data_IF_114685745858
#
_entry.id   IF_114685745858
#
_cell.length_a   1.000
_cell.length_b   1.000
_cell.length_c   1.000
_cell.angle_alpha   90.00
_cell.angle_beta   90.00
_cell.angle_gamma   90.00
#
_symmetry.space_group_name_H-M   'P 1'
#
loop_
_entity.id
_entity.type
_entity.pdbx_description
1 polymer ?
#
# COMPACT_ATOMS: atom_id res chain seq x y z
N UNK A 1 13.75 9.36 13.68
CA UNK A 1 12.71 9.27 12.59
C UNK A 1 13.25 8.60 11.40
N UNK A 2 12.90 7.82 10.66
CA UNK A 2 13.17 7.82 9.34
C UNK A 2 12.86 8.55 8.44
N UNK A 3 13.52 9.46 7.50
CA UNK A 3 13.01 10.37 6.37
C UNK A 3 12.64 9.95 5.32
N UNK A 4 11.80 10.42 4.65
CA UNK A 4 11.16 9.69 3.28
C UNK A 4 12.49 9.98 2.49
N UNK A 5 13.70 10.50 1.96
CA UNK A 5 14.83 10.19 1.11
C UNK A 5 15.83 8.86 2.11
N UNK A 6 15.77 8.87 3.08
CA UNK A 6 16.32 7.44 3.81
C UNK A 6 15.86 6.38 2.95
N UNK A 7 14.62 6.42 3.58
CA UNK A 7 13.69 5.28 3.32
C UNK A 7 13.59 4.90 1.85
N UNK A 8 13.79 5.81 0.64
CA UNK A 8 13.64 5.21 -0.31
C UNK A 8 15.10 5.66 -0.96
N UNK A 9 15.99 5.75 -0.60
CA UNK A 9 17.67 5.25 -0.82
C UNK A 9 17.82 3.95 -0.50
N UNK A 10 17.59 3.48 1.01
CA UNK A 10 17.52 1.97 1.54
C UNK A 10 16.44 1.33 0.70
N UNK A 11 15.66 1.50 0.19
CA UNK A 11 14.74 0.72 -0.65
C UNK A 11 14.80 -0.02 -1.95
N UNK A 12 15.92 1.32 -2.31
CA UNK A 12 16.42 1.25 -3.93
C UNK A 12 14.77 2.36 -4.15
N UNK A 13 14.36 2.56 -4.12
CA UNK A 13 13.26 3.33 -4.85
C UNK A 13 13.85 4.95 -5.56
N UNK A 14 12.85 4.77 -6.41
CA UNK A 14 12.87 6.46 -7.06
C UNK A 14 12.58 7.71 -6.25
N UNK A 15 13.51 8.64 -6.20
CA UNK A 15 12.84 9.71 -5.38
C UNK A 15 12.38 10.96 -5.87
N UNK A 16 11.88 10.83 -7.11
CA UNK A 16 11.50 11.51 -8.41
C UNK A 16 9.69 11.82 -8.22
N UNK A 17 9.02 9.80 -7.75
CA UNK A 17 7.68 9.82 -7.64
C UNK A 17 7.10 10.12 -6.78
N UNK A 18 5.74 9.83 -6.90
CA UNK A 18 4.56 9.59 -6.02
C UNK A 18 4.67 8.38 -5.65
N UNK A 19 4.68 7.97 -4.75
CA UNK A 19 4.90 6.28 -4.43
C UNK A 19 3.49 6.09 -3.40
N UNK A 20 2.81 5.84 -3.88
CA UNK A 20 1.29 4.70 -3.36
C UNK A 20 1.86 3.03 -3.42
N UNK A 21 1.34 3.16 -1.94
CA UNK A 21 1.64 1.60 -1.34
C UNK A 21 0.72 1.11 -1.25
N UNK A 22 0.09 -0.23 -1.19
CA UNK A 22 -0.86 -1.19 -1.22
C UNK A 22 0.24 -2.33 -0.48
N UNK A 23 0.30 -1.76 1.19
CA UNK A 23 0.81 -2.56 1.87
C UNK A 23 0.75 -3.72 2.61
N UNK A 24 -0.71 -4.07 2.68
CA UNK A 24 -1.32 -5.34 3.31
C UNK A 24 -1.27 -6.75 1.85
N UNK A 25 -1.48 -7.91 2.99
CA UNK A 25 -1.68 -9.16 2.12
C UNK A 25 -2.81 -9.30 0.93
N UNK A 26 -2.73 -9.18 -0.20
CA UNK A 26 -4.03 -9.74 -0.53
C UNK A 26 -4.39 -10.63 -0.58
N UNK A 27 -5.45 -10.46 -0.62
CA UNK A 27 -6.53 -12.06 -0.17
C UNK A 27 -7.22 -12.90 -1.41
N UNK A 28 -7.02 -12.04 -2.21
CA UNK A 28 -7.51 -12.72 -3.86
C UNK A 28 -7.14 -11.60 -5.31
N UNK A 29 -7.70 -12.40 -6.61
CA UNK A 29 -7.37 -12.16 -7.35
C UNK A 29 -8.21 -10.51 -7.89
N UNK A 30 -9.22 -10.35 -7.38
CA UNK A 30 -10.19 -9.01 -7.57
C UNK A 30 -8.91 -7.63 -6.55
N UNK A 31 -8.42 -8.33 -5.47
CA UNK A 31 -8.10 -7.06 -5.17
C UNK A 31 -6.68 -6.48 -5.81
N UNK A 32 -5.86 -7.86 -6.19
CA UNK A 32 -4.75 -7.49 -7.51
C UNK A 32 -5.32 -6.78 -8.74
N UNK A 33 -6.05 -7.27 -9.03
CA UNK A 33 -6.78 -6.21 -10.24
C UNK A 33 -7.73 -5.03 -9.60
N UNK A 34 -8.12 -4.87 -8.77
CA UNK A 34 -8.31 -3.79 -8.34
C UNK A 34 -7.12 -2.69 -8.41
N UNK A 35 -6.16 -3.11 -7.61
CA UNK A 35 -5.13 -2.21 -7.57
C UNK A 35 -4.35 -1.52 -8.70
N UNK A 36 -4.19 -2.59 -9.53
CA UNK A 36 -3.62 -2.85 -10.64
C UNK A 36 -4.14 -1.29 -12.04
N UNK A 37 -5.40 -2.19 -11.74
CA UNK A 37 -6.27 -1.27 -12.74
C UNK A 37 -6.48 0.49 -12.13
N UNK A 38 -6.96 0.63 -11.16
CA UNK A 38 -6.49 1.88 -10.83
C UNK A 38 -5.18 2.63 -10.81
N UNK A 39 -4.28 1.80 -10.34
CA UNK A 39 -3.04 2.58 -10.10
C UNK A 39 -2.58 2.77 -12.42
N UNK A 40 -3.04 2.12 -12.84
CA UNK A 40 -2.72 1.93 -14.69
C UNK A 40 -3.74 3.51 -14.73
N UNK A 41 -4.68 3.63 -14.30
CA UNK A 41 -5.83 4.58 -14.73
C UNK A 41 -5.13 5.89 -14.30
N UNK A 42 -4.17 6.23 -13.48
CA UNK A 42 -3.92 7.16 -12.49
C UNK A 42 -3.08 8.20 -13.85
N UNK A 43 -3.77 9.37 -13.45
CA UNK A 43 -3.29 10.38 -14.86
C UNK A 43 -1.64 10.89 -14.29
N UNK A 44 -1.43 10.93 -13.05
CA UNK A 44 -0.32 11.19 -13.22
C UNK A 44 1.30 10.54 -13.30
N UNK A 45 2.18 10.91 -14.61
CA UNK A 45 2.85 9.71 -14.98
C UNK A 45 3.97 9.34 -14.20
N UNK A 46 4.07 11.02 -13.11
CA UNK A 46 5.63 10.23 -12.50
C UNK A 46 4.45 9.43 -11.20
N UNK A 47 4.27 8.31 -11.22
CA UNK A 47 3.61 7.44 -10.30
C UNK A 47 4.37 6.41 -10.24
N UNK A 48 4.32 5.78 -8.80
CA UNK A 48 5.26 4.58 -8.50
C UNK A 48 4.07 3.85 -7.45
N UNK A 49 3.88 1.88 -7.41
CA UNK A 49 3.32 1.41 -6.88
C UNK A 49 4.07 0.69 -6.31
N UNK A 50 4.13 0.17 -4.86
CA UNK A 50 4.88 -0.25 -3.81
C UNK A 50 4.06 -1.25 -3.14
N UNK A 51 3.65 -2.62 -3.77
CA UNK A 51 2.70 -3.66 -3.52
C UNK A 51 3.99 -4.67 -3.23
N UNK A 52 4.67 -4.95 -1.65
CA UNK A 52 5.29 -6.13 -1.40
C UNK A 52 4.64 -7.41 -1.15
N UNK A 53 3.59 -7.20 -0.95
CA UNK A 53 2.69 -8.83 -0.68
C UNK A 53 1.57 -9.09 -1.10
N UNK A 54 1.78 -8.94 -3.11
CA UNK A 54 0.95 -8.34 -3.81
C UNK A 54 0.56 -10.17 -4.61
N UNK A 55 1.30 -10.53 -4.73
CA UNK A 55 1.45 -12.20 -5.34
C UNK A 55 1.06 -13.65 -4.94
N UNK A 56 0.59 -14.73 -5.02
CA UNK A 56 0.81 -15.70 -4.54
C UNK A 56 1.71 -16.81 -5.03
N UNK A 57 2.88 -16.17 -5.59
CA UNK A 57 3.65 -16.62 -5.90
C UNK A 57 5.10 -16.82 -5.29
N UNK A 58 5.54 -18.62 -4.64
CA UNK A 58 6.27 -18.69 -3.94
C UNK A 58 7.59 -18.98 -4.27
N UNK A 59 8.69 -18.59 -3.88
CA UNK A 59 10.39 -18.73 -4.24
C UNK A 59 10.14 -20.34 -4.06
N UNK A 60 9.51 -20.87 -3.03
CA UNK A 60 9.89 -22.39 -2.28
C UNK A 60 8.35 -22.88 -2.52
N UNK A 61 7.80 -23.02 -3.63
CA UNK A 61 6.56 -23.82 -4.29
C UNK A 61 6.42 -25.47 -3.57
N UNK A 62 5.72 -25.36 -2.37
CA UNK A 62 5.49 -26.70 -1.72
C UNK A 62 4.45 -27.78 -2.60
N UNK A 63 4.69 -27.22 -4.00
CA UNK A 63 3.29 -28.47 -4.91
C UNK A 63 4.46 -29.66 -5.04
N UNK A 64 3.54 -30.77 -5.16
CA UNK A 64 4.02 -31.92 -5.65
C UNK A 64 4.07 -31.90 -7.14
N UNK A 65 3.07 -31.33 -7.93
CA UNK A 65 3.43 -31.39 -9.48
C UNK A 65 4.49 -30.36 -10.17
N UNK A 66 5.42 -30.98 -11.10
CA UNK A 66 6.27 -30.18 -11.40
C UNK A 66 6.15 -29.45 -12.26
N UNK A 67 5.00 -29.27 -13.04
CA UNK A 67 4.73 -28.31 -13.78
C UNK A 67 4.38 -26.86 -13.61
N UNK A 68 3.54 -27.52 -12.16
CA UNK A 68 2.94 -25.99 -11.12
C UNK A 68 4.26 -25.69 -10.76
N UNK A 69 4.95 -26.41 -10.08
CA UNK A 69 6.06 -25.89 -9.65
C UNK A 69 7.16 -24.91 -10.54
N UNK A 70 7.35 -25.48 -11.73
CA UNK A 70 7.64 -24.54 -13.05
C UNK A 70 6.87 -23.24 -12.91
N UNK A 71 5.37 -23.58 -12.96
CA UNK A 71 5.02 -22.12 -13.84
C UNK A 71 5.03 -21.31 -12.29
N UNK A 72 4.57 -21.50 -11.28
CA UNK A 72 4.87 -20.54 -10.00
C UNK A 72 6.26 -20.31 -9.73
N UNK A 73 7.75 -20.66 -10.13
CA UNK A 73 8.85 -20.01 -9.99
C UNK A 73 8.88 -19.20 -11.10
N UNK A 74 8.53 -19.42 -12.60
CA UNK A 74 8.51 -18.87 -13.52
C UNK A 74 7.86 -17.19 -13.44
N UNK A 75 6.45 -17.40 -12.01
CA UNK A 75 5.60 -16.45 -12.02
C UNK A 75 6.45 -15.32 -10.75
N UNK A 76 7.19 -16.10 -10.43
CA UNK A 76 7.89 -15.56 -8.78
C UNK A 76 9.24 -14.11 -9.58
N UNK A 77 9.67 -15.41 -10.52
CA UNK A 77 11.04 -13.90 -11.18
C UNK A 77 10.15 -13.09 -12.31
N UNK A 78 9.63 -13.98 -13.48
CA UNK A 78 9.07 -13.18 -14.71
C UNK A 78 8.20 -11.64 -14.23
N UNK A 79 6.80 -11.67 -13.38
CA UNK A 79 5.80 -11.18 -13.59
C UNK A 79 6.45 -9.86 -12.84
N UNK A 80 7.45 -9.94 -11.22
CA UNK A 80 7.79 -8.69 -10.72
C UNK A 80 9.17 -8.11 -11.82
N UNK A 81 9.45 -8.05 -12.77
CA UNK A 81 10.50 -8.23 -13.90
C UNK A 81 10.09 -7.06 -14.90
N UNK A 82 8.55 -7.65 -15.39
CA UNK A 82 7.73 -7.10 -16.41
C UNK A 82 6.91 -6.01 -15.86
N UNK A 83 6.84 -5.60 -14.42
CA UNK A 83 5.70 -5.08 -13.75
C UNK A 83 7.13 -3.61 -12.92
N UNK A 84 7.89 -3.81 -13.32
CA UNK A 84 9.28 -2.81 -12.97
C UNK A 84 9.03 -2.12 -14.18
N UNK A 85 9.09 -2.38 -15.60
CA UNK A 85 8.72 -1.45 -16.59
C UNK A 85 7.11 -0.53 -16.67
N UNK A 86 6.68 -0.90 -15.61
CA UNK A 86 5.28 -0.35 -15.34
C UNK A 86 5.48 0.61 -14.25
N UNK A 87 6.30 0.88 -13.55
CA UNK A 87 6.91 1.24 -12.03
C UNK A 87 5.94 0.83 -11.25
N UNK A 88 6.53 -0.36 -11.16
CA UNK A 88 5.41 -1.33 -10.36
C UNK A 88 6.51 -2.02 -9.45
N UNK A 89 7.10 -2.11 -8.24
CA UNK A 89 7.71 -3.72 -7.57
C UNK A 89 6.29 -3.75 -6.38
N UNK A 90 6.55 -4.94 -7.04
CA UNK A 90 5.16 -5.87 -6.09
C UNK A 90 6.08 -7.16 -6.04
N UNK A 91 6.18 -7.80 -4.90
CA UNK A 91 6.36 -8.93 -4.01
C UNK A 91 5.44 -10.41 -4.05
N UNK A 92 6.52 -11.12 -3.05
CA UNK A 92 5.71 -12.20 -3.18
C UNK A 92 4.39 -12.36 -1.67
N UNK A 93 2.93 -12.90 -1.68
CA UNK A 93 2.58 -12.30 -0.82
C UNK A 93 2.71 -13.75 0.57
N UNK A 94 3.93 -14.55 0.16
CA UNK A 94 3.78 -15.12 1.78
C UNK A 94 4.75 -14.72 2.37
N UNK A 95 5.79 -14.15 1.34
CA UNK A 95 7.21 -13.43 1.99
C UNK A 95 6.53 -12.29 2.89
N UNK A 96 6.92 -12.35 4.48
CA UNK A 96 6.84 -11.67 5.36
C UNK A 96 7.60 -10.57 5.59
N UNK A 97 7.21 -8.95 5.54
CA UNK A 97 8.09 -7.90 5.36
C UNK A 97 8.88 -8.22 7.34
N UNK A 98 10.16 -7.98 7.35
CA UNK A 98 10.40 -7.79 8.75
C UNK A 98 10.32 -6.54 9.94
N UNK A 99 9.73 -6.83 10.87
CA UNK A 99 9.79 -5.51 11.45
C UNK A 99 10.94 -4.70 11.86
N UNK A 100 11.85 -4.37 11.00
CA UNK A 100 12.78 -3.46 10.81
C UNK A 100 12.69 -3.35 9.53
N UNK A 101 12.51 -3.69 8.73
CA UNK A 101 11.81 -2.63 7.34
C UNK A 101 10.34 -2.46 7.60
N UNK A 102 9.61 -2.63 8.09
CA UNK A 102 8.54 -2.17 7.84
C UNK A 102 8.31 -0.53 8.04
N UNK A 103 9.17 -0.26 9.04
CA UNK A 103 8.91 1.11 8.66
C UNK A 103 10.00 2.05 7.70
N UNK A 104 10.86 1.46 7.02
CA UNK A 104 10.94 1.94 5.97
C UNK A 104 10.14 1.74 4.92
N UNK A 105 9.13 0.94 4.43
CA UNK A 105 8.19 0.69 3.48
C UNK A 105 6.99 2.07 4.00
N UNK A 106 7.00 2.32 5.22
CA UNK A 106 5.61 3.59 5.18
C UNK A 106 6.57 4.68 5.33
N UNK A 107 7.73 4.60 6.17
CA UNK A 107 8.18 6.21 5.49
C UNK A 107 8.81 6.48 4.25
N UNK A 108 8.96 5.59 2.99
CA UNK A 108 9.00 5.78 1.73
C UNK A 108 8.20 6.08 1.15
N UNK A 109 6.65 6.44 1.56
CA UNK A 109 5.21 6.08 0.44
C UNK A 109 4.92 7.60 0.47
N UNK A 110 4.16 8.07 -0.05
CA UNK A 110 3.69 9.48 -0.35
C UNK A 110 1.94 9.19 0.14
N UNK A 111 1.63 8.23 -0.32
CA UNK A 111 0.09 7.41 0.13
C UNK A 111 -0.36 5.88 0.08
N UNK A 112 -0.71 5.66 1.53
CA UNK A 112 -1.51 4.54 1.79
C UNK A 112 -2.51 3.99 1.36
N UNK A 113 -2.67 2.95 0.48
CA UNK A 113 -3.72 2.25 -0.06
C UNK A 113 -4.13 1.33 0.61
N UNK A 114 -5.12 1.71 1.17
CA UNK A 114 -5.71 0.37 1.69
C UNK A 114 -6.86 -0.43 0.81
N UNK A 115 -6.00 -1.43 0.31
CA UNK A 115 -6.86 -2.26 -1.20
C UNK A 115 -7.56 -3.46 -0.81
N UNK A 116 -8.29 -3.27 0.93
CA UNK A 116 -10.03 -4.04 0.81
C UNK A 116 -10.78 -3.54 0.06
N UNK A 117 -11.50 -4.83 -0.19
CA UNK A 117 -13.27 -4.47 -0.48
C UNK A 117 -13.58 -4.45 0.73
N UNK A 118 -13.57 -5.50 1.74
CA UNK A 118 -14.37 -5.41 2.70
C UNK A 118 -13.18 -5.70 3.97
N UNK A 119 -13.59 -4.45 4.91
CA UNK A 119 -12.89 -4.26 5.78
C UNK A 119 -13.56 -3.81 7.21
N UNK A 120 -13.45 -4.33 8.56
CA UNK A 120 -13.83 -3.50 9.48
C UNK A 120 -12.94 -2.53 10.23
N UNK A 121 -11.92 -2.91 10.52
CA UNK A 121 -10.76 -2.35 11.34
C UNK A 121 -9.55 -2.99 10.50
N UNK A 122 -8.49 -1.42 10.24
CA UNK A 122 -7.35 -1.82 9.98
C UNK A 122 -6.37 -0.89 10.86
N UNK A 123 -5.20 -1.59 11.21
CA UNK A 123 -3.84 -1.26 11.98
C UNK A 123 -3.04 -0.35 11.27
N UNK A 124 -3.10 -0.52 9.64
CA UNK A 124 -2.63 0.38 8.78
C UNK A 124 -2.57 2.06 8.30
N UNK A 125 -3.97 1.67 9.14
CA UNK A 125 -4.52 3.29 8.93
C UNK A 125 -3.67 3.84 10.22
N UNK A 126 -3.89 3.53 11.15
CA UNK A 126 -3.13 4.59 12.43
C UNK A 126 -1.62 4.65 12.56
N UNK A 127 -1.24 3.33 11.88
CA UNK A 127 0.34 3.51 10.97
C UNK A 127 0.89 4.16 10.66
N UNK A 128 0.00 4.29 9.05
CA UNK A 128 0.00 5.84 8.29
C UNK A 128 0.10 6.88 8.92
N UNK A 129 -0.78 7.14 9.37
CA UNK A 129 -0.77 8.84 10.50
C UNK A 129 0.35 8.99 10.89
N UNK A 130 0.84 8.36 11.91
CA UNK A 130 2.27 8.10 12.75
C UNK A 130 3.32 8.41 11.67
N UNK A 131 3.10 8.02 10.91
CA UNK A 131 4.56 8.27 9.72
C UNK A 131 3.91 9.39 8.89
N UNK A 132 2.64 10.33 8.93
CA UNK A 132 2.86 11.39 8.63
C UNK A 132 1.98 10.84 7.10
N UNK A 133 1.24 9.72 6.87
CA UNK A 133 1.17 9.58 5.66
C UNK A 133 -0.46 10.20 5.14
N UNK A 134 -0.95 9.84 4.05
CA UNK A 134 -2.03 10.34 3.23
C UNK A 134 -2.58 9.12 3.18
N UNK A 135 -3.77 8.78 3.56
CA UNK A 135 -4.27 7.19 3.19
C UNK A 135 -5.66 7.08 2.53
N UNK A 136 -5.66 6.51 1.30
CA UNK A 136 -7.08 6.40 0.15
C UNK A 136 -7.53 4.91 0.81
N UNK A 137 -8.45 4.93 1.40
CA UNK A 137 -9.23 3.78 1.64
C UNK A 137 -10.74 3.57 1.56
N UNK A 138 -11.17 1.90 1.73
CA UNK A 138 -12.86 1.81 1.09
C UNK A 138 -13.47 2.38 2.44
N UNK A 139 -14.77 2.46 1.72
CA UNK A 139 -15.47 3.64 2.41
C UNK A 139 -16.70 2.43 3.79
N UNK A 140 -16.37 1.73 3.81
CA UNK A 140 -16.98 0.98 5.02
C UNK A 140 -15.78 0.45 6.38
N UNK A 141 -16.89 -0.10 6.95
CA UNK A 141 -16.12 -0.06 8.85
C UNK A 141 -15.54 0.83 8.78
N UNK A 142 -14.91 0.69 10.61
CA UNK A 142 -14.26 1.47 11.10
C UNK A 142 -13.23 2.04 10.47
N UNK A 143 -12.79 1.82 9.34
CA UNK A 143 -12.07 2.48 8.29
C UNK A 143 -12.38 3.42 7.63
N UNK A 144 -13.74 3.11 6.81
CA UNK A 144 -14.37 3.94 6.14
C UNK A 144 -14.75 5.78 7.10
N UNK A 145 -15.05 5.04 7.97
CA UNK A 145 -15.40 5.93 9.33
C UNK A 145 -13.98 7.35 9.83
N UNK A 146 -13.08 6.38 10.05
CA UNK A 146 -11.72 6.86 10.48
C UNK A 146 -11.46 8.05 9.45
N UNK A 147 -11.46 7.94 7.96
CA UNK A 147 -10.79 8.10 7.11
C UNK A 147 -11.65 8.97 6.52
N UNK A 148 -12.67 9.43 6.72
CA UNK A 148 -14.07 10.79 6.51
C UNK A 148 -13.73 11.36 7.22
N UNK A 149 -13.77 11.30 8.95
CA UNK A 149 -13.78 11.95 10.09
C UNK A 149 -12.41 12.59 9.79
N UNK A 150 -11.17 12.17 9.38
CA UNK A 150 -9.75 12.64 9.39
C UNK A 150 -9.57 13.46 7.80
N UNK A 151 -10.85 13.82 6.68
CA UNK A 151 -10.27 14.14 5.79
C UNK A 151 -9.77 13.38 4.79
N UNK A 152 -9.57 12.16 5.16
CA UNK A 152 -8.59 11.41 4.22
C UNK A 152 -9.52 10.63 3.01
N UNK A 153 -9.63 10.62 1.43
CA UNK A 153 -10.02 10.28 0.65
C UNK A 153 -10.88 8.26 1.11
N UNK A 154 -11.90 8.07 0.95
CA UNK A 154 -12.90 7.09 0.92
C UNK A 154 -12.98 6.68 -0.91
N UNK A 155 -13.65 5.61 -0.93
CA UNK A 155 -14.26 4.84 -2.28
C UNK A 155 -14.72 3.75 -1.92
N UNK A 156 -15.99 3.59 -2.84
CA UNK A 156 -16.62 2.36 -3.36
C UNK A 156 -15.37 1.28 -4.02
N UNK A 157 -15.08 0.35 -3.29
CA UNK A 157 -14.53 -0.28 -4.08
C UNK A 157 -15.01 -1.47 -5.35
N UNK A 158 -16.36 -1.27 -5.96
CA UNK A 158 -16.53 -1.75 -6.90
C UNK A 158 -16.84 -0.33 -8.11
N UNK A 159 -16.33 0.56 -7.45
CA UNK A 159 -16.30 1.86 -8.76
C UNK A 159 -15.15 2.20 -8.53
N UNK A 160 -14.51 1.78 -10.15
CA UNK A 160 -13.09 1.88 -10.34
C UNK A 160 -12.49 3.06 -10.43
N UNK A 161 -13.22 4.30 -11.17
CA UNK A 161 -13.22 5.76 -11.29
C UNK A 161 -12.99 6.25 -9.90
N UNK A 162 -14.05 5.49 -9.11
CA UNK A 162 -13.82 6.28 -7.59
C UNK A 162 -12.80 6.25 -6.81
N UNK A 163 -12.24 4.96 -6.73
CA UNK A 163 -10.73 4.75 -6.49
C UNK A 163 -9.72 5.76 -6.99
N UNK A 164 -9.58 5.76 -8.56
CA UNK A 164 -9.12 6.83 -8.97
C UNK A 164 -9.23 7.59 -8.56
N UNK A 165 -10.07 8.24 -8.88
CA UNK A 165 -10.29 9.86 -8.16
C UNK A 165 -9.72 10.15 -6.77
N UNK A 166 -9.82 8.92 -5.94
CA UNK A 166 -9.80 9.21 -4.29
C UNK A 166 -7.96 8.99 -4.42
N UNK A 167 -6.99 8.34 -5.21
CA UNK A 167 -6.01 8.12 -5.48
C UNK A 167 -4.96 9.09 -5.43
N UNK A 168 -6.03 9.93 -6.71
CA UNK A 168 -5.28 10.84 -7.15
C UNK A 168 -5.55 12.26 -5.83
N UNK A 169 -7.00 12.27 -4.96
CA UNK A 169 -6.64 13.54 -4.10
C UNK A 169 -6.08 12.78 -3.34
N UNK A 170 -5.42 11.86 -3.00
CA UNK A 170 -4.99 11.49 -1.79
C UNK A 170 -3.21 12.56 -2.16
N UNK A 171 -2.67 11.77 -3.40
CA UNK A 171 -1.84 12.18 -3.81
C UNK A 171 -1.55 14.25 -3.72
N UNK A 172 -2.73 14.51 -4.07
CA UNK A 172 -2.47 16.21 -3.92
C UNK A 172 -2.78 16.54 -2.55
N UNK A 173 -3.42 15.82 -1.63
CA UNK A 173 -3.17 15.70 -0.06
C UNK A 173 -2.07 15.80 0.31
N UNK A 174 -0.68 14.53 0.18
CA UNK A 174 0.27 14.51 0.60
C UNK A 174 1.08 15.65 0.01
N UNK A 175 0.43 15.83 -1.29
CA UNK A 175 1.71 17.14 -1.34
C UNK A 175 1.14 18.61 -0.78
N UNK A 176 0.10 18.59 -0.18
CA UNK A 176 -0.39 19.60 0.27
C UNK A 176 -0.22 19.58 1.87
N UNK A 177 0.88 18.96 2.34
CA UNK A 177 1.06 18.44 3.94
C UNK A 177 -0.10 18.06 5.05
N UNK A 178 -1.07 17.17 4.12
CA UNK A 178 -2.26 16.72 4.83
C UNK A 178 -1.72 15.53 6.09
N UNK A 179 -1.02 14.87 6.00
CA UNK A 179 0.16 13.80 6.22
C UNK A 179 0.41 14.40 7.83
N UNK A 180 0.86 15.48 8.58
CA UNK A 180 0.82 16.24 9.45
C UNK A 180 -0.38 16.38 10.34
N UNK A 181 -1.29 16.52 9.94
CA UNK A 181 -2.80 16.74 10.33
C UNK A 181 -3.19 15.19 10.72
N UNK A 182 -2.95 14.28 9.83
CA UNK A 182 -3.10 12.93 10.85
C UNK A 182 -2.38 11.94 11.46
N UNK A 183 -0.88 12.65 11.60
CA UNK A 183 -0.14 12.80 12.53
C UNK A 183 -0.61 13.21 13.90
N UNK A 184 -0.72 14.60 14.32
CA UNK A 184 -1.67 15.40 15.37
C UNK A 184 -2.66 14.46 15.33
N UNK A 185 -3.69 14.03 14.51
CA UNK A 185 -4.89 13.17 14.66
C UNK A 185 -4.45 12.06 15.59
N UNK A 186 -3.95 11.00 15.20
CA UNK A 186 -2.97 9.94 15.77
C UNK A 186 -2.82 10.56 16.87
N UNK A 187 -1.78 11.47 17.43
CA UNK A 187 -0.90 11.72 18.24
C UNK A 187 -2.12 11.79 19.76
N UNK A 188 -3.13 12.66 19.69
CA UNK A 188 -4.59 13.45 20.31
C UNK A 188 -5.59 12.27 20.33
N UNK A 189 -6.44 11.07 19.28
CA UNK A 189 -7.29 10.75 19.56
C UNK A 189 -6.78 8.56 19.43
N UNK A 190 -5.58 8.61 19.35
CA UNK A 190 -5.23 7.00 19.13
C UNK A 190 -4.41 6.64 20.30
N UNK A 191 -4.50 5.66 20.83
CA UNK A 191 -3.26 5.12 22.30
C UNK A 191 -2.70 4.36 21.20
N UNK A 192 -1.40 4.91 21.46
CA UNK A 192 -0.20 4.87 20.49
C UNK A 192 0.78 3.49 21.12
N UNK A 193 0.16 2.94 22.33
CA UNK A 193 0.45 1.60 22.84
C UNK A 193 -0.19 0.58 22.27
N UNK A 194 -0.98 0.47 21.62
CA UNK A 194 -2.04 -0.32 21.14
C UNK A 194 -1.71 -0.47 19.61
N UNK A 195 -1.42 0.92 19.46
CA UNK A 195 -0.75 0.60 17.76
C UNK A 195 0.69 -0.05 17.49
N UNK A 196 1.58 0.25 18.77
CA UNK A 196 2.81 -0.24 18.78
C UNK A 196 3.01 -1.73 19.17
N UNK A 197 1.95 -2.22 19.35
CA UNK A 197 2.21 -3.41 20.27
C UNK A 197 1.21 -4.42 19.05
N UNK A 198 0.81 -3.89 18.23
CA UNK A 198 -0.09 -4.53 16.49
C UNK A 198 1.31 -5.16 15.97
N UNK A 199 2.02 -4.66 16.35
CA UNK A 199 3.32 -5.01 15.23
C UNK A 199 4.62 -5.50 15.69
#
# INVERSE_FOLDING_TARGET
>A
SISREEARRHLGLPADKMIITAFGKFRNREEIRMVLDAFSALRNKRKFLLAPRMFPFAKHPGQRNPLKRLLSLAGYYLVPALLRLRNIRAGANGELIDNDELPYYIAASDVIFVQRKRILNSGNVPLAFLFRKVVAGPDNGNVGELLRETGNPVFSPDDNAGIVRALEQAGRLAEQGKGEENYRYARHHMNLEVVANAY
#
